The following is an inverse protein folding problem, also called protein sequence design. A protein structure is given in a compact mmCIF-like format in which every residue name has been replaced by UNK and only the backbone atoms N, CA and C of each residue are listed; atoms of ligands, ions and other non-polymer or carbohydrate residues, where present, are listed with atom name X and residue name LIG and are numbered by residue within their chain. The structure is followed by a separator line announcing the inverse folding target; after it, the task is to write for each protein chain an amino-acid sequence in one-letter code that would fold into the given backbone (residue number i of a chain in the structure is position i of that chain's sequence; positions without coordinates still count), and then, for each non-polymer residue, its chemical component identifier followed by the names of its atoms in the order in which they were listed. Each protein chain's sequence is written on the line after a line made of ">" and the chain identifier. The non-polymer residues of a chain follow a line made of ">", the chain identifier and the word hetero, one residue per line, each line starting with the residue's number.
data_IF_065234498423
#
_entry.id   IF_065234498423
#
_cell.length_a   1.000
_cell.length_b   1.000
_cell.length_c   1.000
_cell.angle_alpha   90.00
_cell.angle_beta   90.00
_cell.angle_gamma   90.00
#
_symmetry.space_group_name_H-M   'P 1'
#
loop_
_entity.id
_entity.type
_entity.pdbx_description
1 polymer ?
#
# COMPACT_ATOMS: atom_id res chain seq x y z
N UNK A 1 10.78 17.27 10.15
CA UNK A 1 10.04 16.57 9.36
C UNK A 1 8.71 16.79 9.99
N UNK A 2 7.81 17.27 8.81
CA UNK A 2 6.69 17.47 9.49
C UNK A 2 5.60 16.00 9.82
N UNK A 3 4.61 15.95 10.91
CA UNK A 3 4.17 15.03 11.66
C UNK A 3 3.13 14.97 10.49
N UNK A 4 3.33 14.67 9.42
CA UNK A 4 2.08 14.82 8.35
C UNK A 4 1.26 12.98 8.14
N UNK A 5 0.46 13.34 8.43
CA UNK A 5 -0.66 11.92 9.18
C UNK A 5 -0.50 10.73 7.31
N UNK A 6 -0.40 9.73 7.38
CA UNK A 6 -0.43 8.64 6.25
C UNK A 6 -1.76 8.71 5.86
N UNK A 7 -1.86 9.07 4.58
CA UNK A 7 -3.39 9.34 3.62
C UNK A 7 -3.67 7.72 3.41
N UNK A 8 -4.50 7.47 4.42
CA UNK A 8 -5.11 5.71 4.09
C UNK A 8 -6.07 6.29 2.97
N UNK A 9 -5.88 4.77 1.82
CA UNK A 9 -6.49 5.03 0.16
C UNK A 9 -6.42 3.18 0.60
N UNK A 10 -7.15 3.26 -0.54
CA UNK A 10 -7.54 1.73 -1.26
C UNK A 10 -6.72 1.72 -2.29
N UNK A 11 -6.41 0.02 -2.33
CA UNK A 11 -4.97 0.02 -3.15
C UNK A 11 -5.23 0.17 -4.47
N UNK A 12 -6.44 0.21 -4.93
CA UNK A 12 -7.03 0.79 -6.21
C UNK A 12 -7.25 2.27 -6.43
N UNK A 13 -6.81 3.17 -5.22
CA UNK A 13 -6.62 4.46 -5.86
C UNK A 13 -5.12 4.86 -5.82
N UNK A 14 -4.14 3.59 -6.06
CA UNK A 14 -2.68 4.13 -5.89
C UNK A 14 -2.40 4.87 -7.66
N UNK A 15 -2.53 5.68 -7.51
CA UNK A 15 -1.77 6.20 -8.75
C UNK A 15 -0.71 7.85 -8.79
N UNK A 16 -0.28 7.91 -10.26
CA UNK A 16 1.22 8.92 -9.95
C UNK A 16 0.85 10.13 -8.95
N UNK A 17 -0.30 10.52 -8.44
CA UNK A 17 -0.84 11.53 -8.70
C UNK A 17 -0.33 11.49 -6.51
N UNK A 18 -0.03 10.52 -6.01
CA UNK A 18 0.20 10.14 -5.11
C UNK A 18 2.06 9.82 -5.01
N UNK A 19 2.47 9.99 -6.13
CA UNK A 19 3.91 10.34 -5.65
C UNK A 19 4.73 11.25 -4.80
N UNK A 20 5.15 10.44 -4.02
CA UNK A 20 5.71 11.57 -2.61
C UNK A 20 5.47 11.35 -1.51
N UNK A 21 3.85 11.01 -1.85
CA UNK A 21 2.50 11.12 -0.44
C UNK A 21 3.52 9.77 0.16
N UNK A 22 3.00 10.06 1.63
CA UNK A 22 3.00 9.18 2.19
C UNK A 22 1.43 8.70 2.63
N UNK A 23 1.24 7.08 2.29
CA UNK A 23 0.11 6.14 2.44
C UNK A 23 -0.14 4.98 3.40
N UNK A 24 -0.77 4.90 3.69
CA UNK A 24 -1.39 3.92 4.63
C UNK A 24 -2.57 3.08 3.46
N UNK A 25 -2.45 1.67 3.15
CA UNK A 25 -3.25 1.15 2.43
C UNK A 25 -3.37 -0.57 3.37
N UNK A 26 -4.35 -1.38 2.58
CA UNK A 26 -4.37 -2.66 3.31
C UNK A 26 -4.26 -3.70 1.61
N UNK A 27 -3.51 -4.74 1.89
CA UNK A 27 -3.56 -6.03 1.05
C UNK A 27 -3.34 -6.94 1.09
N UNK A 28 -3.48 -8.10 0.39
CA UNK A 28 -3.57 -9.68 0.61
C UNK A 28 -2.16 -9.79 -0.12
N UNK A 29 -1.17 -10.31 1.03
CA UNK A 29 -0.04 -10.90 0.43
C UNK A 29 0.14 -12.37 -0.79
N UNK A 30 0.09 -11.62 -2.12
CA UNK A 30 -0.06 -12.78 -3.09
C UNK A 30 1.30 -13.78 -3.26
N UNK A 31 2.44 -13.59 -2.28
CA UNK A 31 3.05 -14.44 -2.45
C UNK A 31 5.05 -13.70 -2.66
N UNK A 32 5.96 -13.76 -1.83
CA UNK A 32 6.86 -13.78 -2.22
C UNK A 32 8.21 -14.07 -2.82
N UNK A 33 9.22 -13.58 -3.11
CA UNK A 33 10.09 -14.04 -3.69
C UNK A 33 11.51 -13.70 -2.87
N UNK A 34 12.12 -15.51 -2.86
CA UNK A 34 13.16 -15.52 -1.91
C UNK A 34 13.95 -14.68 -1.92
N UNK A 35 14.34 -13.94 -3.31
CA UNK A 35 15.92 -12.96 -3.29
C UNK A 35 15.14 -11.71 -3.54
N UNK A 36 14.06 -11.41 -4.12
CA UNK A 36 13.76 -9.78 -3.84
C UNK A 36 12.69 -9.28 -2.61
N UNK A 37 13.38 -8.13 -2.19
CA UNK A 37 12.60 -7.39 -0.95
C UNK A 37 10.81 -6.74 -1.14
N UNK A 38 10.80 -7.41 -2.86
CA UNK A 38 9.65 -7.01 -3.22
C UNK A 38 8.30 -7.66 -3.19
N UNK A 39 7.01 -7.33 -2.78
CA UNK A 39 6.06 -8.23 -2.37
C UNK A 39 4.68 -7.70 -3.64
N UNK A 40 4.22 -8.60 -4.29
CA UNK A 40 2.23 -8.41 -4.65
C UNK A 40 1.67 -8.03 -3.47
N UNK A 41 1.17 -6.78 -3.71
CA UNK A 41 -0.47 -7.00 -2.73
C UNK A 41 -1.26 -7.23 -3.63
N UNK A 42 -2.48 -7.34 -3.46
CA UNK A 42 -3.68 -7.81 -4.30
C UNK A 42 -4.99 -7.92 -3.32
N UNK A 43 -5.67 -6.55 -3.88
CA UNK A 43 -7.39 -6.60 -3.34
C UNK A 43 -8.15 -6.22 -4.75
N UNK A 44 -9.58 -7.30 -5.16
CA UNK A 44 -10.08 -7.43 -6.12
C UNK A 44 -9.65 -7.28 -6.89
N UNK A 45 -8.69 -7.96 -7.44
CA UNK A 45 -7.61 -7.46 -9.10
C UNK A 45 -7.10 -6.58 -9.47
N UNK A 46 -7.47 -5.69 -8.17
CA UNK A 46 -6.05 -4.26 -8.29
C UNK A 46 -4.78 -5.10 -7.53
N UNK A 47 -3.17 -4.89 -8.26
CA UNK A 47 -2.11 -5.23 -8.02
C UNK A 47 -1.59 -4.13 -7.69
N UNK A 48 -0.94 -3.95 -6.34
CA UNK A 48 0.17 -2.76 -6.15
C UNK A 48 1.48 -3.90 -5.54
N UNK A 49 2.67 -3.23 -6.14
CA UNK A 49 4.08 -3.12 -5.92
C UNK A 49 4.21 -3.01 -4.07
N UNK A 50 5.14 -3.77 -3.54
CA UNK A 50 5.53 -2.78 -2.55
C UNK A 50 6.74 -3.34 -1.82
N UNK A 51 7.72 -2.54 -1.72
CA UNK A 51 9.10 -2.88 -1.10
C UNK A 51 9.41 -2.91 0.20
N UNK A 52 10.02 -4.50 1.01
CA UNK A 52 9.59 -3.90 1.98
C UNK A 52 10.94 -4.36 2.75
N UNK A 53 12.11 -4.02 2.13
CA UNK A 53 13.51 -3.79 2.55
C UNK A 53 13.92 -3.55 3.73
N UNK A 54 13.37 -2.10 3.55
CA UNK A 54 13.69 -1.40 5.22
C UNK A 54 13.51 -2.24 6.44
N UNK A 55 12.11 -3.12 6.55
CA UNK A 55 11.83 -4.02 7.51
C UNK A 55 12.05 -5.20 7.46
N UNK A 56 12.57 -5.66 6.47
CA UNK A 56 13.21 -6.89 6.19
C UNK A 56 14.59 -6.58 7.17
N UNK A 57 15.19 -5.72 7.00
CA UNK A 57 16.76 -5.20 7.79
C UNK A 57 16.35 -4.83 8.71
N UNK A 58 15.32 -4.63 9.46
CA UNK A 58 15.11 -4.39 10.52
C UNK A 58 15.05 -4.83 11.49
N UNK A 59 14.24 -6.14 11.44
CA UNK A 59 13.43 -7.41 12.26
C UNK A 59 13.46 -8.43 11.52
N UNK A 60 14.62 -9.17 11.81
CA UNK A 60 13.67 -11.08 11.37
C UNK A 60 12.75 -11.42 11.57
N UNK A 61 12.03 -11.00 12.47
CA UNK A 61 10.48 -11.71 13.28
C UNK A 61 9.64 -11.12 12.27
N UNK A 62 9.71 -10.42 11.52
CA UNK A 62 8.89 -10.28 10.19
C UNK A 62 9.07 -11.15 8.89
N UNK A 63 10.42 -11.92 8.94
CA UNK A 63 10.10 -12.58 7.68
C UNK A 63 8.79 -13.90 8.16
N UNK A 64 8.33 -14.52 9.17
CA UNK A 64 7.18 -15.05 9.69
C UNK A 64 6.08 -14.75 9.28
N UNK A 65 5.60 -13.26 9.14
CA UNK A 65 4.64 -12.35 8.17
C UNK A 65 4.78 -13.19 6.45
N UNK A 66 5.65 -13.22 5.79
CA UNK A 66 5.69 -13.21 4.66
C UNK A 66 5.43 -14.73 4.31
N UNK A 67 5.77 -15.30 5.04
CA UNK A 67 5.62 -17.16 5.13
C UNK A 67 3.82 -17.66 5.17
N UNK A 68 3.61 -16.91 5.44
CA UNK A 68 1.39 -17.40 5.28
C UNK A 68 1.23 -16.81 4.36
N UNK A 69 0.97 -17.77 3.17
CA UNK A 69 0.61 -17.57 1.99
C UNK A 69 -1.08 -16.83 2.22
N UNK A 70 -1.50 -15.20 1.53
CA UNK A 70 -2.59 -14.78 1.47
C UNK A 70 -2.99 -14.10 2.86
N UNK A 71 -1.92 -13.92 3.66
CA UNK A 71 -1.91 -12.97 4.86
C UNK A 71 -2.73 -11.62 4.02
N UNK A 72 -3.88 -10.82 4.56
CA UNK A 72 -3.84 -9.55 4.69
C UNK A 72 -2.64 -8.66 5.89
N UNK A 73 -1.90 -7.76 5.03
CA UNK A 73 -1.42 -6.91 5.54
C UNK A 73 -1.43 -5.27 5.49
N UNK A 74 -1.01 -4.53 6.66
CA UNK A 74 -1.55 -3.25 6.50
C UNK A 74 -0.19 -2.46 5.93
N UNK A 75 -0.29 -1.80 4.93
CA UNK A 75 1.04 -1.12 4.64
C UNK A 75 1.26 0.44 5.02
N UNK A 76 2.12 1.17 5.37
CA UNK A 76 2.48 2.27 5.38
C UNK A 76 4.17 2.60 4.58
N UNK A 77 3.97 3.33 3.88
CA UNK A 77 4.87 3.89 3.00
C UNK A 77 4.81 4.82 2.58
N UNK A 78 5.67 5.49 1.38
CA UNK A 78 5.73 6.31 0.32
C UNK A 78 5.35 5.73 -0.86
N UNK A 79 4.43 6.33 -1.57
CA UNK A 79 4.40 5.79 -3.02
C UNK A 79 5.70 6.53 -3.74
N UNK A 80 6.73 5.77 -5.03
CA UNK A 80 7.59 6.24 -5.80
C UNK A 80 7.93 5.85 -6.98
N UNK A 81 7.94 5.92 -7.57
CA UNK A 81 8.42 5.59 -9.18
C UNK A 81 9.29 4.34 -9.07
N UNK A 82 8.87 3.11 -9.66
CA UNK A 82 9.61 2.05 -10.14
C UNK A 82 10.85 2.50 -10.66
N UNK A 83 12.34 2.15 -10.41
CA UNK A 83 13.39 2.73 -11.07
C UNK A 83 13.03 1.60 -12.03
N UNK A 84 14.50 1.87 -13.28
CA UNK A 84 13.72 0.54 -14.65
C UNK A 84 14.73 -0.03 -14.85
N UNK A 85 15.51 -0.63 -13.57
CA UNK A 85 16.78 -1.48 -13.35
C UNK A 85 16.42 -2.72 -12.38
N UNK A 86 15.18 -1.87 -11.42
CA UNK A 86 14.99 -2.81 -10.15
C UNK A 86 13.87 -4.14 -10.51
N UNK A 87 14.54 -5.58 -10.54
CA UNK A 87 14.02 -6.14 -10.44
C UNK A 87 12.67 -6.71 -10.11
N UNK A 88 11.71 -6.60 -10.83
CA UNK A 88 10.35 -6.79 -10.56
C UNK A 88 9.60 -7.87 -10.02
N UNK A 89 9.33 -9.03 -9.32
CA UNK A 89 8.82 -10.35 -9.30
C UNK A 89 7.65 -10.31 -10.57
N UNK A 90 7.35 -11.91 -10.93
CA UNK A 90 6.17 -11.59 -12.00
C UNK A 90 4.53 -11.35 -11.41
N UNK A 91 3.66 -10.77 -12.25
CA UNK A 91 2.56 -10.64 -11.96
C UNK A 91 2.03 -10.93 -13.43
N UNK A 92 0.73 -11.65 -13.47
CA UNK A 92 0.20 -12.03 -14.25
C UNK A 92 -0.74 -10.82 -14.93
N UNK A 93 -0.28 -10.14 -15.83
CA UNK A 93 -1.03 -9.29 -16.76
C UNK A 93 -1.05 -7.90 -15.99
N UNK A 94 0.01 -7.47 -14.98
CA UNK A 94 0.13 -6.63 -14.52
C UNK A 94 1.64 -5.60 -14.97
N UNK A 95 1.71 -4.63 -15.55
CA UNK A 95 3.19 -4.18 -15.12
C UNK A 95 3.41 -3.00 -14.36
N UNK A 96 4.13 -3.50 -13.45
CA UNK A 96 4.55 -2.57 -12.06
C UNK A 96 5.05 -0.84 -12.56
N UNK A 97 4.57 0.15 -12.65
CA UNK A 97 4.92 1.62 -12.40
C UNK A 97 5.52 2.28 -11.55
N UNK A 98 4.62 1.76 -10.57
CA UNK A 98 4.63 2.39 -8.82
C UNK A 98 5.03 1.38 -7.71
N UNK A 99 5.70 2.01 -7.03
CA UNK A 99 5.95 1.10 -5.53
C UNK A 99 5.89 1.46 -4.47
N UNK A 100 5.29 0.83 -3.30
CA UNK A 100 5.07 1.65 -2.23
C UNK A 100 6.34 1.05 -1.61
N UNK A 101 7.31 2.34 -1.15
CA UNK A 101 8.23 1.42 -0.45
C UNK A 101 7.69 1.96 1.02
N UNK A 102 7.28 0.60 1.84
CA UNK A 102 6.89 0.32 2.78
C UNK A 102 8.22 0.95 4.09
N UNK A 103 7.85 1.19 5.12
CA UNK A 103 8.72 1.52 6.38
C UNK A 103 7.88 0.65 7.81
N UNK A 104 6.63 0.46 7.51
CA UNK A 104 6.03 -0.47 8.62
C UNK A 104 4.87 -0.84 8.10
N UNK A 105 5.18 -2.60 8.21
CA UNK A 105 4.35 -3.25 7.92
C UNK A 105 3.15 -3.93 9.44
N UNK A 106 2.12 -4.30 9.19
CA UNK A 106 1.58 -4.93 10.26
C UNK A 106 0.71 -6.15 9.60
N UNK A 107 0.68 -7.66 10.14
CA UNK A 107 -0.57 -8.32 10.33
C UNK A 107 -1.82 -7.66 10.34
N UNK A 108 -2.96 -8.17 9.67
CA UNK A 108 -4.46 -7.32 9.92
C UNK A 108 -5.41 -8.84 10.04
N UNK A 109 -4.77 -9.87 10.59
CA UNK A 109 -5.51 -11.64 10.48
C UNK A 109 -6.97 -11.06 10.62
N UNK A 110 -8.13 -11.88 10.23
CA UNK A 110 -9.52 -11.50 10.35
C UNK A 110 -10.09 -9.90 9.79
N UNK A 111 -9.36 -8.72 9.22
CA UNK A 111 -9.69 -7.47 8.94
C UNK A 111 -10.80 -7.84 7.38
N UNK A 112 -11.71 -7.40 8.09
CA UNK A 112 -13.30 -7.18 6.84
C UNK A 112 -12.59 -6.36 6.22
N UNK A 113 -11.84 -6.78 5.21
CA UNK A 113 -11.86 -6.06 3.69
C UNK A 113 -12.71 -5.24 3.37
N UNK A 114 -13.88 -5.88 3.28
CA UNK A 114 -15.11 -4.89 2.61
C UNK A 114 -15.00 -3.43 3.49
N UNK A 115 -15.55 -3.92 4.79
CA UNK A 115 -15.83 -3.13 5.78
C UNK A 115 -14.83 -1.82 5.86
N UNK A 116 -13.23 -2.09 5.25
CA UNK A 116 -12.15 -1.41 5.39
C UNK A 116 -12.63 -0.53 4.22
N UNK A 117 -12.64 -1.23 3.31
CA UNK A 117 -12.97 -0.42 1.94
C UNK A 117 -13.90 0.74 1.90
N UNK A 118 -14.92 0.43 2.38
CA UNK A 118 -16.32 1.15 2.82
C UNK A 118 -15.73 2.11 3.66
N UNK A 119 -14.99 2.14 4.60
CA UNK A 119 -14.73 3.05 5.73
C UNK A 119 -13.78 4.11 4.87
N UNK A 120 -13.08 3.67 4.09
CA UNK A 120 -11.94 4.36 3.50
C UNK A 120 -12.40 5.17 2.30
N UNK A 121 -13.50 4.89 1.37
CA UNK A 121 -14.46 5.48 0.86
C UNK A 121 -15.53 6.58 1.29
N UNK A 122 -15.63 6.01 2.55
CA UNK A 122 -16.88 7.07 3.10
C UNK A 122 -15.93 8.54 3.70
N UNK A 123 -14.43 8.18 3.71
CA UNK A 123 -13.64 9.07 4.39
C UNK A 123 -13.29 9.96 3.84
N UNK A 124 -12.75 9.44 2.12
CA UNK A 124 -12.75 10.52 1.02
C UNK A 124 -13.63 10.97 0.71
N UNK A 125 -15.31 10.81 0.64
CA UNK A 125 -16.21 11.66 0.27
C UNK A 125 -16.41 12.54 1.42
N UNK A 126 -15.80 12.54 2.08
CA UNK A 126 -16.24 13.58 3.57
C UNK A 126 -15.06 14.23 3.45
N UNK A 127 -13.67 13.73 2.84
CA UNK A 127 -12.77 15.30 2.90
C UNK A 127 -13.25 15.93 1.69
N UNK A 128 -13.72 15.33 0.41
CA UNK A 128 -14.33 15.99 -0.62
C UNK A 128 -15.27 16.94 -0.53
N UNK A 129 -15.98 16.61 0.15
CA UNK A 129 -17.44 17.88 0.64
C UNK A 129 -17.29 18.62 1.17
N UNK A 130 -16.21 18.29 2.33
CA UNK A 130 -15.31 19.64 3.11
C UNK A 130 -14.15 20.73 2.05
N UNK A 131 -13.76 20.13 0.78
CA UNK A 131 -13.30 20.72 0.32
C UNK A 131 -13.89 21.85 -0.90
N UNK A 132 -15.25 21.59 -0.44
CA UNK A 132 -15.87 22.04 -2.07
C UNK A 132 -17.03 23.50 -0.74
N UNK A 133 -17.20 23.12 0.43
CA UNK A 133 -18.11 23.55 0.92
C UNK A 133 -16.98 25.18 1.38
N UNK A 134 -15.04 24.56 1.40
CA UNK A 134 -14.55 25.61 1.96
C UNK A 134 -14.05 26.61 0.27
N UNK A 135 -14.40 26.20 -0.71
CA UNK A 135 -13.89 26.54 -1.69
C UNK A 135 -15.19 27.93 -2.28
N UNK A 136 -16.40 27.38 -1.60
CA UNK A 136 -17.45 28.30 -2.10
C UNK A 136 -17.23 29.73 -1.57
N UNK A 137 -16.86 29.81 -0.83
CA UNK A 137 -16.62 31.18 0.73
C UNK A 137 -15.68 31.73 0.41
N UNK A 138 -14.63 31.87 -0.70
CA UNK A 138 -13.64 32.90 -0.93
C UNK A 138 -14.08 33.55 -2.20
#
# INVERSE_FOLDING_TARGET
>A
MGRESARVIQLSSVTRELLGQRVRLVGRVMGTDPVSPLIWLEDEGCYQLADISVILASDNSNVELFRQPRCHIMVTGYIERLEADESVPPCPGVKADLVVRAFLIRSVPNLDIRAWRESVQAREELIERARQIGSSNG
#
